data_IF_540342565975
#
_entry.id   IF_540342565975
#
_cell.length_a   1.000
_cell.length_b   1.000
_cell.length_c   1.000
_cell.angle_alpha   90.00
_cell.angle_beta   90.00
_cell.angle_gamma   90.00
#
_symmetry.space_group_name_H-M   'P 1'
#
loop_
_entity.id
_entity.type
_entity.pdbx_description
1 polymer ?
#
# COMPACT_ATOMS: atom_id res chain seq x y z
N UNK A 1 6.79 3.15 -28.61
CA UNK A 1 6.71 1.60 -29.12
C UNK A 1 6.14 1.57 -27.93
N UNK A 2 4.45 1.44 -27.97
CA UNK A 2 3.42 1.20 -26.55
C UNK A 2 3.66 -0.72 -26.04
N UNK A 3 4.60 -1.04 -25.44
CA UNK A 3 4.44 -2.52 -25.44
C UNK A 3 3.63 -2.45 -23.92
N UNK A 4 2.67 -2.58 -23.93
CA UNK A 4 1.86 -2.14 -22.64
C UNK A 4 1.42 -3.85 -23.13
N UNK A 5 1.74 -5.12 -22.14
CA UNK A 5 1.18 -6.27 -22.18
C UNK A 5 -0.12 -6.50 -21.46
N UNK A 6 -1.48 -6.26 -22.26
CA UNK A 6 -3.12 -6.45 -22.07
C UNK A 6 -3.66 -6.93 -20.41
N UNK A 7 -2.39 -8.41 -20.53
CA UNK A 7 -2.96 -8.87 -19.28
C UNK A 7 -2.98 -8.31 -17.58
N UNK A 8 -1.62 -7.08 -17.98
CA UNK A 8 -1.88 -6.57 -16.68
C UNK A 8 -2.86 -5.19 -16.55
N UNK A 9 -3.14 -4.98 -17.41
CA UNK A 9 -4.42 -4.01 -16.99
C UNK A 9 -5.77 -4.77 -16.86
N UNK A 10 -6.23 -5.86 -17.39
CA UNK A 10 -7.21 -6.60 -17.06
C UNK A 10 -7.58 -7.24 -15.55
N UNK A 11 -6.42 -7.27 -14.72
CA UNK A 11 -6.56 -7.90 -13.26
C UNK A 11 -6.56 -7.01 -12.62
N UNK A 12 -7.35 -6.94 -11.50
CA UNK A 12 -7.14 -6.38 -9.91
C UNK A 12 -5.92 -6.22 -9.49
N UNK A 13 -5.57 -4.96 -9.16
CA UNK A 13 -4.24 -5.04 -8.25
C UNK A 13 -4.05 -5.82 -7.58
N UNK A 14 -4.88 -5.96 -6.57
CA UNK A 14 -4.67 -6.74 -5.60
C UNK A 14 -3.76 -8.65 -6.17
N UNK A 15 -5.11 -9.04 -7.10
CA UNK A 15 -4.61 -9.68 -7.36
C UNK A 15 -3.66 -10.35 -8.18
N UNK A 16 -2.91 -9.31 -9.27
CA UNK A 16 -1.68 -9.40 -9.81
C UNK A 16 -0.52 -9.29 -8.80
N UNK A 17 -0.92 -8.54 -7.73
CA UNK A 17 0.40 -8.71 -7.00
C UNK A 17 0.43 -10.04 -5.99
N UNK A 18 -0.89 -10.71 -5.50
CA UNK A 18 -1.11 -12.12 -5.19
C UNK A 18 -0.05 -12.82 -6.26
N UNK A 19 -0.41 -13.27 -7.46
CA UNK A 19 -0.04 -13.99 -8.44
C UNK A 19 1.26 -13.91 -8.43
N UNK A 20 1.91 -12.54 -8.75
CA UNK A 20 3.65 -12.32 -8.74
C UNK A 20 3.99 -12.96 -7.61
N UNK A 21 3.46 -12.61 -6.38
CA UNK A 21 4.36 -13.18 -4.84
C UNK A 21 4.02 -14.82 -5.26
N UNK A 22 2.93 -15.27 -5.39
CA UNK A 22 3.24 -16.73 -5.66
C UNK A 22 4.16 -17.35 -6.54
N UNK A 23 3.97 -16.72 -7.46
CA UNK A 23 5.28 -16.90 -8.59
C UNK A 23 6.77 -16.70 -7.87
N UNK A 24 7.16 -16.12 -7.37
CA UNK A 24 7.84 -15.71 -6.35
C UNK A 24 8.16 -16.67 -5.46
N UNK A 25 7.54 -17.37 -4.65
CA UNK A 25 7.58 -18.09 -3.86
C UNK A 25 7.81 -19.41 -4.44
N UNK A 26 7.18 -20.35 -6.31
CA UNK A 26 6.63 -21.46 -5.99
C UNK A 26 5.37 -21.86 -5.57
N UNK A 27 4.50 -20.60 -5.29
CA UNK A 27 3.30 -21.71 -4.71
C UNK A 27 2.88 -21.61 -6.38
N UNK A 28 1.76 -22.81 -6.19
CA UNK A 28 0.31 -23.04 -6.90
C UNK A 28 -0.86 -22.29 -6.73
N UNK A 29 -1.41 -21.90 -7.70
CA UNK A 29 -2.67 -21.10 -7.87
C UNK A 29 -3.75 -21.67 -6.78
N UNK A 30 -3.51 -22.77 -6.84
CA UNK A 30 -4.63 -23.85 -5.54
C UNK A 30 -3.96 -23.50 -4.24
N UNK A 31 -2.33 -23.51 -3.78
CA UNK A 31 -1.87 -23.53 -2.65
C UNK A 31 -1.70 -22.02 -2.17
N UNK A 32 -2.30 -20.76 -3.60
CA UNK A 32 -2.45 -19.42 -2.84
C UNK A 32 -4.11 -19.50 -2.39
N UNK A 33 -4.98 -20.33 -3.37
CA UNK A 33 -6.53 -20.34 -2.63
C UNK A 33 -6.63 -20.92 -1.33
N UNK A 34 -5.92 -21.90 -1.24
CA UNK A 34 -5.59 -22.45 0.31
C UNK A 34 -4.88 -21.05 1.68
N UNK A 35 -4.34 -20.59 1.48
CA UNK A 35 -3.26 -19.66 2.09
C UNK A 35 -4.23 -18.48 2.27
N UNK A 36 -4.86 -18.07 1.61
CA UNK A 36 -6.24 -17.41 1.97
C UNK A 36 -7.97 -17.44 2.09
N UNK A 37 -7.47 -19.24 2.51
CA UNK A 37 -8.89 -19.56 3.17
C UNK A 37 -9.97 -19.95 1.98
N UNK A 38 -9.79 -19.97 0.46
CA UNK A 38 -10.66 -20.10 -0.15
C UNK A 38 -10.73 -21.07 -1.60
N UNK A 39 -11.36 -21.43 -1.95
CA UNK A 39 -11.62 -22.67 -2.81
C UNK A 39 -11.17 -22.08 -4.54
N UNK A 40 -10.19 -22.68 -4.85
CA UNK A 40 -9.65 -22.78 -5.93
C UNK A 40 -10.77 -21.80 -7.42
N UNK A 41 -12.12 -22.44 -7.01
CA UNK A 41 -12.88 -21.85 -8.32
C UNK A 41 -13.03 -20.50 -7.84
N UNK A 42 -13.14 -19.69 -6.43
CA UNK A 42 -13.46 -18.89 -5.89
C UNK A 42 -12.26 -17.81 -6.47
N UNK A 43 -10.67 -17.76 -6.31
CA UNK A 43 -9.97 -17.26 -6.92
C UNK A 43 -9.92 -17.35 -8.51
N UNK A 44 -10.67 -18.23 -8.93
CA UNK A 44 -10.37 -18.50 -10.33
C UNK A 44 -11.75 -16.79 -10.90
N UNK A 45 -12.68 -17.56 -10.31
CA UNK A 45 -13.52 -16.18 -10.62
C UNK A 45 -13.20 -14.65 -10.18
N UNK A 46 -12.59 -14.41 -9.29
CA UNK A 46 -11.64 -13.05 -9.12
C UNK A 46 -11.18 -12.79 -10.42
N UNK A 47 -10.36 -14.10 -10.92
CA UNK A 47 -9.08 -13.45 -11.97
C UNK A 47 -9.65 -13.65 -13.05
N UNK A 48 -11.09 -13.98 -13.24
CA UNK A 48 -11.78 -13.27 -14.75
C UNK A 48 -12.53 -12.50 -14.59
N UNK A 49 -12.51 -12.22 -13.33
CA UNK A 49 -13.37 -10.50 -13.32
C UNK A 49 -14.92 -11.09 -13.58
N UNK A 50 -15.67 -12.30 -12.98
CA UNK A 50 -16.51 -12.74 -13.04
C UNK A 50 -17.27 -12.31 -11.79
N UNK A 51 -15.92 -12.53 -10.65
CA UNK A 51 -16.48 -11.42 -8.71
C UNK A 51 -15.45 -10.52 -8.53
N UNK A 52 -16.10 -9.54 -7.84
CA UNK A 52 -15.12 -8.78 -7.91
C UNK A 52 -14.45 -9.23 -5.96
N UNK A 53 -13.19 -9.18 -5.82
CA UNK A 53 -12.20 -9.46 -4.77
C UNK A 53 -12.63 -8.22 -3.93
N UNK A 54 -13.14 -7.57 -4.24
CA UNK A 54 -13.48 -5.66 -3.39
C UNK A 54 -14.28 -6.41 -2.41
N UNK A 55 -15.48 -7.29 -2.61
CA UNK A 55 -16.67 -7.81 -1.95
C UNK A 55 -16.10 -9.04 -0.97
N UNK A 56 -14.63 -9.43 -1.17
CA UNK A 56 -14.52 -10.54 -0.55
C UNK A 56 -15.14 -10.66 1.57
N UNK A 57 -14.77 -11.45 2.46
CA UNK A 57 -14.73 -11.25 3.80
C UNK A 57 -13.48 -10.99 4.29
N UNK A 58 -13.43 -9.68 5.40
CA UNK A 58 -12.51 -9.16 5.86
C UNK A 58 -11.24 -10.19 6.78
N UNK A 59 -11.76 -11.64 6.55
CA UNK A 59 -11.06 -12.35 6.49
C UNK A 59 -10.15 -13.12 5.71
N UNK A 60 -10.34 -12.88 4.27
CA UNK A 60 -9.91 -13.40 2.83
C UNK A 60 -8.63 -11.98 2.80
N UNK A 61 -9.23 -11.01 3.07
CA UNK A 61 -7.97 -9.47 3.15
C UNK A 61 -7.28 -9.32 4.22
N UNK A 62 -7.45 -10.03 5.42
CA UNK A 62 -6.21 -10.47 6.56
C UNK A 62 -5.31 -11.57 5.73
N UNK A 63 -5.79 -12.62 5.40
CA UNK A 63 -5.11 -13.79 5.07
C UNK A 63 -4.23 -13.26 3.63
N UNK A 64 -4.67 -12.03 2.94
CA UNK A 64 -3.85 -11.55 1.52
C UNK A 64 -2.59 -10.80 2.38
N UNK A 65 -3.42 -9.99 3.15
CA UNK A 65 -1.94 -9.31 4.19
C UNK A 65 -0.91 -9.89 4.48
N UNK A 66 -1.47 -10.97 5.48
CA UNK A 66 -0.58 -11.93 5.82
C UNK A 66 0.30 -13.24 4.65
N UNK A 67 0.03 -13.50 3.72
CA UNK A 67 0.67 -13.80 2.51
C UNK A 67 1.60 -12.62 1.90
N UNK A 68 1.06 -11.52 1.61
CA UNK A 68 2.04 -10.60 1.15
C UNK A 68 2.76 -9.98 2.10
N UNK A 69 2.82 -9.93 3.80
CA UNK A 69 3.92 -9.64 4.52
C UNK A 69 3.57 -7.64 4.86
N UNK A 70 2.09 -7.25 4.11
CA UNK A 70 1.99 -6.12 4.51
C UNK A 70 0.86 -5.93 5.30
N UNK A 71 0.78 -4.14 5.61
CA UNK A 71 -0.34 -4.31 6.50
C UNK A 71 -1.42 -4.29 5.89
N UNK A 72 -2.69 -4.41 6.56
CA UNK A 72 -4.07 -4.77 5.63
C UNK A 72 -4.51 -3.47 5.37
N UNK A 73 -4.12 -2.55 5.50
CA UNK A 73 -4.32 -0.94 4.91
C UNK A 73 -3.96 -1.11 3.31
N UNK A 74 -3.15 -1.70 3.03
CA UNK A 74 -2.16 -1.72 1.82
C UNK A 74 -3.20 -2.74 0.80
N UNK A 75 -3.24 -4.00 1.11
CA UNK A 75 -4.53 -5.00 1.01
C UNK A 75 -5.53 -4.55 0.64
N UNK A 76 -6.33 -3.54 1.73
CA UNK A 76 -7.72 -2.59 0.95
C UNK A 76 -7.52 -1.75 0.21
N UNK A 77 -6.28 -1.14 0.41
CA UNK A 77 -6.03 -0.19 -1.24
C UNK A 77 -6.17 -1.11 -2.41
N UNK A 78 -5.07 -2.17 -2.63
CA UNK A 78 -5.13 -2.82 -3.94
C UNK A 78 -6.42 -3.56 -3.91
N UNK A 79 -7.57 -3.73 -3.36
CA UNK A 79 -8.10 -4.22 -3.52
C UNK A 79 -9.43 -3.45 -3.56
N UNK A 80 -9.46 -2.00 -3.83
CA UNK A 80 -10.14 -0.63 -4.62
C UNK A 80 -11.18 -0.58 -3.03
N UNK A 81 -11.12 -0.97 -1.83
CA UNK A 81 -11.95 -0.85 -0.98
C UNK A 81 -12.50 0.52 0.16
N UNK A 82 -10.28 0.92 -0.29
CA UNK A 82 -10.25 2.16 0.48
C UNK A 82 -9.15 3.41 -1.33
N UNK A 83 -9.60 4.10 -1.17
CA UNK A 83 -8.81 4.91 -2.20
C UNK A 83 -7.78 5.78 -1.09
N UNK A 84 -6.40 5.72 -2.25
CA UNK A 84 -4.98 5.78 -1.81
C UNK A 84 -5.19 6.92 -1.37
N UNK A 85 -5.86 8.17 -1.52
CA UNK A 85 -6.16 9.54 -1.50
C UNK A 85 -6.57 9.69 0.05
N UNK A 86 -7.42 8.67 0.73
CA UNK A 86 -7.37 8.18 1.84
C UNK A 86 -6.45 7.91 3.18
N UNK A 87 -4.86 7.58 2.68
CA UNK A 87 -3.41 7.54 3.38
C UNK A 87 -3.36 8.79 3.13
N UNK A 88 -3.48 9.81 2.27
CA UNK A 88 -2.89 11.09 2.14
C UNK A 88 -3.01 11.89 3.15
N UNK A 89 -2.18 12.14 4.15
CA UNK A 89 -2.03 13.39 5.26
C UNK A 89 -2.95 14.35 3.89
N UNK A 90 -3.92 15.25 4.55
CA UNK A 90 -4.56 16.56 3.57
C UNK A 90 -3.49 17.50 3.57
N UNK A 91 -2.66 17.71 3.07
CA UNK A 91 -1.49 18.96 3.38
C UNK A 91 -2.59 19.93 2.81
N UNK A 92 -2.16 21.45 3.03
CA UNK A 92 -2.95 22.84 2.13
C UNK A 92 -1.78 22.74 1.24
N UNK A 93 -1.14 22.28 0.80
CA UNK A 93 -0.29 22.34 -0.72
C UNK A 93 -0.64 21.78 -1.51
N UNK A 94 -0.68 22.36 -2.49
CA UNK A 94 -1.37 21.51 -4.22
C UNK A 94 -0.41 20.56 -4.38
N UNK A 95 -0.80 19.61 -4.84
CA UNK A 95 -0.43 18.05 -5.38
C UNK A 95 1.05 18.40 -6.02
N UNK A 96 0.81 19.00 -7.38
CA UNK A 96 1.93 19.42 -8.01
C UNK A 96 2.80 20.08 -7.60
N UNK A 97 2.96 21.15 -6.13
CA UNK A 97 3.93 21.54 -5.67
C UNK A 97 4.73 20.78 -4.77
N UNK A 98 3.81 19.36 -4.99
CA UNK A 98 4.56 18.41 -3.85
C UNK A 98 5.20 17.29 -4.36
N UNK A 99 4.49 17.38 -5.98
CA UNK A 99 5.69 16.54 -6.81
C UNK A 99 6.73 17.14 -7.44
N UNK A 100 6.60 18.11 -7.52
CA UNK A 100 7.43 19.45 -8.17
C UNK A 100 9.19 19.32 -6.95
N UNK A 101 8.66 19.49 -5.45
CA UNK A 101 9.39 19.50 -4.39
C UNK A 101 10.13 18.02 -4.38
N UNK A 102 9.76 16.89 -4.10
CA UNK A 102 9.73 15.43 -4.18
C UNK A 102 10.99 15.12 -5.61
N UNK A 103 10.67 15.59 -6.83
CA UNK A 103 11.00 15.62 -8.07
C UNK A 103 12.53 16.36 -7.73
N UNK A 104 12.63 17.59 -7.25
CA UNK A 104 13.89 18.41 -6.87
C UNK A 104 14.95 17.54 -6.03
N UNK A 105 14.16 17.14 -5.12
CA UNK A 105 14.93 16.34 -3.85
C UNK A 105 15.43 15.49 -4.38
N UNK A 106 15.12 14.42 -5.15
CA UNK A 106 15.70 13.47 -5.89
C UNK A 106 16.57 13.62 -7.00
N UNK A 107 16.37 14.79 -7.79
CA UNK A 107 17.88 15.06 -8.32
C UNK A 107 18.97 15.99 -7.81
N UNK A 108 18.59 16.71 -6.39
CA UNK A 108 19.81 16.98 -5.66
C UNK A 108 20.21 15.42 -4.58
N UNK A 109 20.07 14.36 -5.02
CA UNK A 109 20.52 13.34 -4.39
C UNK A 109 21.74 12.96 -5.54
N UNK A 110 23.12 13.04 -4.70
CA UNK A 110 24.41 12.53 -5.35
C UNK A 110 24.53 11.18 -5.81
N UNK A 111 23.73 10.02 -5.04
CA UNK A 111 23.13 8.79 -5.83
C UNK A 111 22.79 8.55 -6.59
N UNK A 112 21.75 9.39 -7.17
CA UNK A 112 20.42 9.82 -8.17
C UNK A 112 20.86 10.29 -9.17
N UNK A 113 20.85 11.40 -8.88
CA UNK A 113 21.13 12.78 -9.87
C UNK A 113 21.64 12.32 -11.07
N UNK A 114 22.67 12.08 -11.17
CA UNK A 114 23.34 11.51 -12.42
C UNK A 114 23.00 10.27 -13.36
N UNK A 115 21.59 10.07 -12.97
CA UNK A 115 21.25 8.47 -13.16
C UNK A 115 19.93 9.20 -13.91
N UNK A 116 19.15 9.95 -12.85
CA UNK A 116 17.84 10.71 -13.08
C UNK A 116 18.12 11.25 -14.53
N UNK A 117 17.12 10.54 -15.79
CA UNK A 117 16.69 11.12 -17.08
C UNK A 117 16.50 12.44 -17.19
N UNK A 118 16.45 13.36 -18.02
CA UNK A 118 15.76 14.50 -18.24
C UNK A 118 14.29 14.65 -18.57
N UNK A 119 13.85 13.08 -19.28
CA UNK A 119 12.60 13.60 -19.37
C UNK A 119 11.82 13.11 -18.25
N UNK A 120 12.33 12.58 -17.30
CA UNK A 120 11.85 12.33 -16.06
C UNK A 120 10.50 13.13 -15.30
N UNK A 121 11.52 14.37 -15.71
CA UNK A 121 10.64 15.34 -15.02
C UNK A 121 9.40 16.10 -15.95
N UNK A 122 9.21 15.52 -17.18
CA UNK A 122 8.32 15.62 -18.49
C UNK A 122 7.16 14.46 -18.38
N UNK A 123 7.28 13.37 -17.54
CA UNK A 123 6.63 12.25 -18.12
C UNK A 123 5.48 12.71 -16.99
N UNK A 124 4.70 11.95 -17.08
CA UNK A 124 3.10 11.50 -16.43
C UNK A 124 3.38 11.83 -14.77
N UNK A 125 2.59 12.69 -14.29
CA UNK A 125 2.62 12.41 -13.02
C UNK A 125 2.55 11.46 -11.68
N UNK A 126 2.05 10.39 -12.51
CA UNK A 126 1.74 9.41 -12.08
C UNK A 126 2.83 8.54 -11.97
N UNK A 127 4.03 8.79 -13.19
CA UNK A 127 5.35 7.89 -13.28
C UNK A 127 6.13 8.75 -11.96
N UNK A 128 6.24 9.89 -12.28
CA UNK A 128 7.21 10.83 -11.59
C UNK A 128 6.73 10.51 -9.52
N UNK A 129 5.68 10.13 -9.45
CA UNK A 129 5.26 9.73 -8.13
C UNK A 129 6.09 8.04 -8.16
N UNK A 130 5.66 7.45 -8.58
CA UNK A 130 6.03 5.81 -8.87
C UNK A 130 7.64 5.99 -8.50
N UNK A 131 8.37 7.11 -9.24
CA UNK A 131 9.70 6.88 -9.28
C UNK A 131 10.00 7.44 -7.74
N UNK A 132 9.74 8.18 -7.14
CA UNK A 132 9.87 9.09 -6.49
C UNK A 132 9.38 8.25 -5.17
N UNK A 133 8.23 7.81 -5.33
CA UNK A 133 7.79 6.85 -4.10
C UNK A 133 9.20 5.27 -3.91
N UNK A 134 9.91 4.93 -5.31
CA UNK A 134 11.12 3.75 -5.38
C UNK A 134 11.80 4.65 -4.69
N UNK A 135 12.72 5.51 -4.78
CA UNK A 135 13.97 6.03 -4.14
C UNK A 135 13.70 6.91 -2.75
N UNK A 136 12.24 6.71 -2.43
CA UNK A 136 12.37 7.03 -0.78
C UNK A 136 12.43 5.40 -0.44
N UNK A 137 11.84 3.95 -0.95
CA UNK A 137 11.62 3.24 -0.78
C UNK A 137 13.40 2.87 -0.35
N UNK A 138 14.04 2.64 -1.56
CA UNK A 138 15.49 2.11 -1.12
C UNK A 138 16.15 3.36 -0.51
N UNK A 139 15.97 4.45 -0.20
CA UNK A 139 16.16 5.36 0.77
C UNK A 139 16.54 5.06 2.41
N UNK A 140 15.17 4.37 2.84
CA UNK A 140 14.00 4.08 3.74
C UNK A 140 14.99 2.74 4.42
N UNK A 141 15.50 1.78 3.46
CA UNK A 141 15.37 0.06 3.44
C UNK A 141 17.20 1.21 4.40
N UNK A 142 18.27 1.47 3.27
CA UNK A 142 19.76 2.53 3.63
C UNK A 142 19.42 2.76 5.12
N UNK A 143 18.60 3.47 5.59
CA UNK A 143 18.94 4.62 6.60
C UNK A 143 18.17 3.71 7.93
N UNK A 144 17.41 2.95 8.05
CA UNK A 144 17.11 2.11 9.24
C UNK A 144 15.97 2.91 9.92
N UNK A 145 15.44 3.78 9.69
CA UNK A 145 14.97 4.98 10.46
C UNK A 145 13.83 4.74 9.45
N UNK A 146 12.48 4.02 9.66
CA UNK A 146 11.48 3.77 8.69
C UNK A 146 10.52 5.45 9.03
N UNK A 147 10.16 5.71 7.56
CA UNK A 147 9.78 6.88 7.74
C UNK A 147 8.31 6.30 7.26
N UNK A 148 8.57 5.59 6.18
CA UNK A 148 7.02 5.33 5.38
C UNK A 148 5.83 5.03 6.39
N UNK A 149 5.86 4.42 7.65
CA UNK A 149 5.29 3.48 8.67
C UNK A 149 4.75 4.39 9.72
N UNK A 150 5.31 5.81 10.06
CA UNK A 150 5.34 6.67 11.18
C UNK A 150 3.82 6.40 11.82
N UNK A 151 2.96 6.87 10.50
CA UNK A 151 1.26 7.11 11.04
C UNK A 151 0.52 5.70 10.98
N UNK A 152 0.94 4.52 10.72
CA UNK A 152 1.05 3.42 11.11
C UNK A 152 1.37 3.17 12.22
N UNK A 153 2.28 3.26 12.84
CA UNK A 153 2.49 3.42 14.09
C UNK A 153 2.12 3.89 14.71
N UNK A 154 1.43 5.32 14.91
CA UNK A 154 0.38 6.13 15.67
C UNK A 154 -0.86 5.91 15.53
N UNK A 155 -1.28 4.84 14.04
CA UNK A 155 -2.60 4.03 14.45
C UNK A 155 -2.41 2.88 15.13
N UNK A 156 -1.64 1.64 15.30
CA UNK A 156 -0.97 0.87 15.97
C UNK A 156 -1.15 0.89 17.21
N UNK A 157 -0.55 2.35 18.07
CA UNK A 157 -0.34 2.70 19.14
C UNK A 157 -1.87 3.06 19.37
N UNK A 158 -2.41 4.07 18.83
CA UNK A 158 -3.77 4.40 19.16
C UNK A 158 -5.07 3.59 19.24
N UNK A 159 -4.85 1.81 18.12
CA UNK A 159 -5.62 0.91 18.79
C UNK A 159 -5.22 0.17 20.08
N UNK A 160 -3.54 0.27 20.14
CA UNK A 160 -3.63 -0.41 21.45
C UNK A 160 -3.36 0.21 22.59
N UNK A 161 -4.19 1.47 22.63
CA UNK A 161 -4.66 2.26 23.92
C UNK A 161 -5.96 2.12 23.98
N UNK A 162 -6.80 0.94 25.02
CA UNK A 162 -7.79 0.93 25.45
C UNK A 162 -8.33 1.97 26.47
N UNK A 163 -9.41 2.38 25.17
CA UNK A 163 -10.01 3.81 26.06
C UNK A 163 -10.24 3.49 27.71
N UNK A 164 -9.59 4.51 27.92
CA UNK A 164 -9.11 4.51 29.48
C UNK A 164 -10.59 4.39 30.29
N UNK A 165 -10.90 3.19 31.06
CA UNK A 165 -11.59 3.05 32.06
C UNK A 165 -11.77 4.48 32.79
N UNK A 166 -13.22 5.21 32.40
CA UNK A 166 -13.36 6.27 33.24
C UNK A 166 -13.96 5.88 34.77
N UNK A 167 -12.96 5.32 35.02
CA UNK A 167 -13.69 5.03 37.03
C UNK A 167 -14.03 6.00 36.89
N UNK A 168 -15.66 6.35 36.85
CA UNK A 168 -16.71 7.11 38.08
C UNK A 168 -16.61 6.67 39.34
N UNK A 169 -16.21 8.02 40.48
CA UNK A 169 -16.42 7.90 41.30
C UNK A 169 -15.31 8.24 42.45
N UNK A 170 -15.12 9.37 42.85
CA UNK A 170 -15.20 9.54 44.01
C UNK A 170 -15.51 10.93 44.60
N UNK A 171 -16.76 11.47 44.74
CA UNK A 171 -16.48 13.09 45.80
C UNK A 171 -15.87 12.99 47.07
N UNK A 172 -14.64 14.01 46.64
CA UNK A 172 -14.17 14.34 48.00
C UNK A 172 -14.95 15.76 48.14
N UNK A 173 -16.10 16.07 48.85
CA UNK A 173 -16.09 17.10 49.57
C UNK A 173 -15.01 18.25 50.38
N UNK A 174 -14.55 19.04 50.29
CA UNK A 174 -13.77 19.74 51.57
C UNK A 174 -14.60 20.88 52.03
N UNK A 175 -15.05 20.69 52.90
CA UNK A 175 -15.53 21.55 54.20
C UNK A 175 -16.53 23.03 54.00
#
# INVERSE_FOLDING_TARGET
MKNTNPELRAKPPLLRVLTAEAARRGDSLTALATAMGVTYRRLAQWRSGEADIAHASDRVMRACAAYLGVPGVVVLTLSGRISLDLLLTPNRESEALRLQRDMRTLLSNPKYAGLAPEELLSTYPSIQRFVGYLVSEVEERTSGIGVAWRWLEAIANAAESPSGKVTAGSSGTPT
#
